data_IF_622801299186
#
_entry.id   IF_622801299186
#
_cell.length_a   1.000
_cell.length_b   1.000
_cell.length_c   1.000
_cell.angle_alpha   90.00
_cell.angle_beta   90.00
_cell.angle_gamma   90.00
#
_symmetry.space_group_name_H-M   'P 1'
#
loop_
_entity.id
_entity.type
_entity.pdbx_description
1 polymer ?
#
# COMPACT_ATOMS: atom_id res chain seq x y z
N UNK A 1 -12.75 28.11 -5.27
CA UNK A 1 -12.47 26.98 -5.44
C UNK A 1 -11.63 26.68 -4.17
N UNK A 2 -11.85 25.89 -2.82
CA UNK A 2 -10.84 25.35 -1.83
C UNK A 2 -10.38 24.02 -3.00
N UNK A 3 -9.09 24.35 -2.80
CA UNK A 3 -8.53 22.90 -3.82
C UNK A 3 -8.30 21.86 -2.43
N UNK A 4 -9.26 20.65 -2.19
CA UNK A 4 -9.09 20.19 -1.24
C UNK A 4 -7.32 19.61 -1.17
N UNK A 5 -6.79 19.57 -0.41
CA UNK A 5 -5.05 19.18 0.26
C UNK A 5 -5.15 18.00 -0.26
N UNK A 6 -5.73 17.25 0.25
CA UNK A 6 -6.05 15.61 0.39
C UNK A 6 -6.63 14.90 -0.87
N UNK A 7 -7.44 15.59 -1.78
CA UNK A 7 -7.36 14.90 -3.18
C UNK A 7 -6.45 15.02 -3.99
N UNK A 8 -5.15 16.18 -3.80
CA UNK A 8 -4.35 16.42 -4.70
C UNK A 8 -3.59 15.27 -4.69
N UNK A 9 -3.26 14.35 -3.32
CA UNK A 9 -2.10 14.04 -2.75
C UNK A 9 -3.00 12.57 -3.47
N UNK A 10 -3.98 11.83 -2.76
CA UNK A 10 -4.56 10.34 -3.24
C UNK A 10 -4.13 10.55 -4.81
N UNK A 11 -5.24 11.69 -6.05
CA UNK A 11 -5.53 11.20 -6.93
C UNK A 11 -3.91 11.03 -8.08
N UNK A 12 -2.66 10.95 -7.65
CA UNK A 12 -1.81 10.89 -8.80
C UNK A 12 -1.22 9.56 -8.81
N UNK A 13 -2.06 8.62 -8.24
CA UNK A 13 -1.15 7.27 -8.30
C UNK A 13 -2.31 6.27 -8.66
N UNK A 14 -3.72 6.59 -8.60
CA UNK A 14 -4.89 5.53 -8.51
C UNK A 14 -5.35 5.21 -10.35
N UNK A 15 -4.42 5.85 -11.87
CA UNK A 15 -5.04 5.60 -13.00
C UNK A 15 -4.00 5.27 -13.43
N UNK A 16 -3.85 3.77 -14.07
CA UNK A 16 -3.53 3.40 -15.01
C UNK A 16 -3.75 1.98 -15.35
N UNK A 17 -3.84 0.69 -14.17
CA UNK A 17 -3.50 -0.25 -14.57
C UNK A 17 -4.78 -1.21 -13.78
N UNK A 18 -5.82 -1.11 -14.21
CA UNK A 18 -6.92 -1.99 -14.39
C UNK A 18 -7.28 -2.20 -15.34
N UNK A 19 -6.80 -3.11 -16.35
CA UNK A 19 -7.77 -3.88 -17.04
C UNK A 19 -7.12 -5.64 -17.33
N UNK A 20 -7.89 -6.39 -16.77
CA UNK A 20 -8.29 -8.15 -17.31
C UNK A 20 -7.28 -9.05 -16.81
N UNK A 21 -7.12 -9.85 -15.79
CA UNK A 21 -7.03 -11.19 -15.77
C UNK A 21 -7.56 -11.36 -14.83
N UNK A 22 -9.18 -12.44 -15.15
CA UNK A 22 -9.86 -13.60 -14.48
C UNK A 22 -9.55 -14.54 -14.66
N UNK A 23 -8.06 -15.22 -13.27
CA UNK A 23 -7.67 -16.59 -13.59
C UNK A 23 -8.08 -17.63 -12.22
N UNK A 24 -8.96 -18.18 -11.81
CA UNK A 24 -8.93 -19.13 -11.17
C UNK A 24 -7.91 -20.13 -10.93
N UNK A 25 -7.14 -20.11 -9.66
CA UNK A 25 -5.90 -21.16 -9.87
C UNK A 25 -6.06 -21.66 -8.16
N UNK A 26 -6.75 -21.84 -7.43
CA UNK A 26 -6.65 -22.72 -6.46
C UNK A 26 -5.19 -23.92 -6.40
N UNK A 27 -4.35 -23.33 -5.27
CA UNK A 27 -3.35 -24.55 -5.31
C UNK A 27 -2.48 -23.95 -4.06
N UNK A 28 -2.69 -24.37 -2.98
CA UNK A 28 -2.06 -24.19 -1.51
C UNK A 28 -0.71 -23.66 -1.71
N UNK A 29 0.11 -22.73 -1.61
CA UNK A 29 1.16 -22.43 -0.92
C UNK A 29 0.92 -22.84 0.40
N UNK A 30 2.45 -22.73 1.27
CA UNK A 30 2.99 -22.51 2.64
C UNK A 30 1.97 -22.09 3.43
N UNK A 31 1.15 -22.57 4.66
CA UNK A 31 0.39 -21.42 5.78
C UNK A 31 0.98 -20.18 6.04
N UNK A 32 0.61 -18.82 4.94
CA UNK A 32 1.16 -17.64 5.33
C UNK A 32 1.40 -17.63 6.99
N UNK A 33 2.63 -17.14 7.35
CA UNK A 33 2.63 -16.29 8.29
C UNK A 33 1.99 -15.15 8.35
N UNK A 34 1.13 -14.80 9.70
CA UNK A 34 0.19 -14.41 9.15
C UNK A 34 1.03 -12.52 10.46
N UNK A 35 0.58 -11.79 8.91
CA UNK A 35 1.12 -10.21 8.92
C UNK A 35 0.39 -9.42 10.17
N UNK A 36 0.95 -8.33 10.60
CA UNK A 36 0.38 -7.00 11.14
C UNK A 36 -1.35 -6.62 10.17
N UNK A 37 -1.01 -6.20 9.26
CA UNK A 37 -2.03 -6.02 8.10
C UNK A 37 -3.22 -7.36 8.18
N UNK A 38 -2.73 -8.47 7.69
CA UNK A 38 -3.72 -9.71 8.11
C UNK A 38 -4.73 -9.34 9.38
N UNK A 39 -4.15 -9.30 10.28
CA UNK A 39 -4.57 -9.02 11.33
C UNK A 39 -5.52 -7.75 11.81
N UNK A 40 -4.91 -6.64 10.88
CA UNK A 40 -6.06 -5.01 10.96
C UNK A 40 -6.75 -5.14 10.35
N UNK A 41 -6.39 -6.07 8.52
CA UNK A 41 -7.31 -5.64 7.14
C UNK A 41 -7.89 -6.78 7.01
N UNK A 42 -7.62 -8.05 7.52
CA UNK A 42 -8.38 -9.21 6.65
C UNK A 42 -7.30 -10.13 6.27
N UNK A 43 -7.33 -11.23 6.16
CA UNK A 43 -5.53 -12.21 5.50
C UNK A 43 -6.01 -11.99 4.17
N UNK A 44 -4.68 -11.78 3.40
CA UNK A 44 -4.05 -11.64 1.90
C UNK A 44 -3.05 -12.75 1.81
N UNK A 45 -3.44 -13.64 1.04
CA UNK A 45 -2.06 -14.58 0.43
C UNK A 45 -1.40 -13.88 -0.65
N UNK A 46 0.29 -14.43 -0.22
CA UNK A 46 0.92 -13.93 -1.71
C UNK A 46 0.45 -14.78 -2.63
N UNK A 47 0.22 -14.11 -3.54
CA UNK A 47 0.24 -15.63 -5.06
C UNK A 47 1.36 -15.26 -5.89
N UNK A 48 2.04 -16.21 -5.55
CA UNK A 48 3.51 -16.26 -6.80
C UNK A 48 3.26 -17.08 -7.87
N UNK A 49 3.14 -15.92 -9.23
CA UNK A 49 2.86 -16.95 -10.52
C UNK A 49 3.97 -18.29 -10.73
N UNK A 50 3.22 -19.02 -11.26
CA UNK A 50 3.82 -20.59 -11.85
C UNK A 50 5.86 -20.09 -12.15
N UNK A 51 5.95 -19.46 -13.17
CA UNK A 51 6.71 -19.23 -14.11
C UNK A 51 7.86 -18.55 -13.30
N UNK A 52 7.92 -18.17 -12.08
CA UNK A 52 8.79 -17.09 -10.79
C UNK A 52 9.49 -18.04 -9.74
N UNK A 53 8.56 -19.60 -9.59
CA UNK A 53 8.47 -19.98 -7.99
C UNK A 53 9.76 -21.13 -8.22
N UNK A 54 10.72 -21.34 -8.91
CA UNK A 54 12.00 -21.28 -9.17
C UNK A 54 12.76 -20.65 -9.36
N UNK A 55 12.50 -19.29 -8.97
CA UNK A 55 13.58 -18.28 -9.37
C UNK A 55 13.76 -17.40 -8.02
N UNK A 56 14.70 -18.38 -6.99
CA UNK A 56 14.30 -17.60 -6.17
C UNK A 56 15.12 -16.37 -5.41
N UNK A 57 15.43 -15.51 -6.05
CA UNK A 57 15.91 -14.83 -5.90
C UNK A 57 14.62 -13.09 -6.18
N UNK A 58 13.84 -13.63 -7.28
CA UNK A 58 12.53 -13.05 -7.49
C UNK A 58 11.29 -13.19 -6.74
N UNK A 59 11.54 -14.75 -6.19
CA UNK A 59 10.22 -14.91 -4.55
C UNK A 59 10.94 -13.95 -3.54
N UNK A 60 12.00 -13.91 -3.38
CA UNK A 60 12.59 -13.18 -2.04
C UNK A 60 12.16 -11.68 -2.29
N UNK A 61 12.46 -10.86 -3.60
CA UNK A 61 11.71 -9.61 -4.08
C UNK A 61 10.48 -9.78 -3.70
N UNK A 62 9.67 -10.66 -4.18
CA UNK A 62 8.04 -10.76 -3.90
C UNK A 62 7.65 -10.77 -2.59
N UNK A 63 8.08 -11.25 -1.84
CA UNK A 63 8.05 -11.26 -0.39
C UNK A 63 8.60 -10.05 0.42
N UNK A 64 9.62 -9.44 -0.24
CA UNK A 64 10.11 -8.50 0.54
C UNK A 64 9.37 -7.23 0.49
N UNK A 65 8.82 -6.72 -1.00
CA UNK A 65 7.90 -6.11 -1.18
C UNK A 65 6.66 -6.08 -0.73
N UNK A 66 6.17 -7.05 -0.62
CA UNK A 66 5.49 -7.57 -0.17
C UNK A 66 4.79 -7.19 1.68
N UNK A 67 6.01 -7.45 1.96
CA UNK A 67 6.32 -6.72 3.81
C UNK A 67 6.04 -5.38 3.48
N UNK A 68 6.74 -4.57 2.26
CA UNK A 68 6.65 -2.91 2.43
C UNK A 68 4.91 -2.42 2.12
N UNK A 69 4.52 -2.95 1.05
CA UNK A 69 3.54 -2.78 1.12
C UNK A 69 2.16 -3.25 2.19
N UNK A 70 2.49 -3.63 2.93
CA UNK A 70 1.77 -4.28 3.93
C UNK A 70 1.86 -3.53 5.33
N UNK A 71 3.05 -2.87 5.60
CA UNK A 71 3.98 -1.84 6.42
C UNK A 71 3.46 -0.45 5.62
N UNK A 72 2.89 -0.30 4.85
CA UNK A 72 2.12 0.83 4.03
C UNK A 72 0.55 0.91 4.06
N UNK A 73 0.08 -0.08 3.97
CA UNK A 73 -1.46 -0.15 4.29
C UNK A 73 -1.86 0.08 5.64
N UNK A 74 -0.78 -0.81 6.64
CA UNK A 74 -0.86 -0.93 8.30
C UNK A 74 -0.77 0.80 8.26
N UNK A 75 -0.12 1.68 8.11
CA UNK A 75 0.44 3.09 8.19
C UNK A 75 -1.12 4.34 7.28
N UNK A 76 -1.37 3.78 6.12
CA UNK A 76 -2.49 4.58 5.96
C UNK A 76 -3.79 4.05 6.72
N UNK A 77 -4.01 2.31 7.70
CA UNK A 77 -5.13 2.56 7.99
C UNK A 77 -5.41 3.23 9.41
N UNK A 78 -4.21 3.17 10.30
CA UNK A 78 -3.49 3.67 11.20
C UNK A 78 -4.06 5.60 11.28
N UNK A 79 -3.72 5.92 9.48
CA UNK A 79 -4.14 7.56 9.65
C UNK A 79 -4.85 8.14 9.55
N UNK A 80 -6.34 7.00 8.53
CA UNK A 80 -7.71 7.37 8.66
C UNK A 80 -8.69 6.69 9.87
N UNK A 81 -7.99 6.12 11.00
CA UNK A 81 -8.24 5.85 12.12
C UNK A 81 -8.05 6.89 13.45
N UNK A 82 -6.74 7.36 13.47
CA UNK A 82 -6.04 8.75 13.75
C UNK A 82 -6.59 9.99 13.36
N UNK A 83 -7.37 9.96 11.99
CA UNK A 83 -7.15 11.60 11.51
C UNK A 83 -8.45 11.30 10.59
N UNK A 84 -9.39 10.53 10.10
CA UNK A 84 -10.27 11.13 8.96
C UNK A 84 -11.30 11.90 8.90
N UNK A 85 -11.28 11.77 10.55
CA UNK A 85 -12.81 12.42 11.26
C UNK A 85 -12.34 14.14 11.09
N UNK A 86 -10.96 14.76 11.09
CA UNK A 86 -11.01 16.17 10.21
C UNK A 86 -10.39 16.51 8.92
N UNK A 87 -10.74 15.30 8.39
CA UNK A 87 -10.86 15.19 6.57
C UNK A 87 -11.29 17.02 6.12
N UNK A 88 -12.35 17.37 6.90
CA UNK A 88 -13.24 18.03 6.14
C UNK A 88 -13.30 19.31 7.07
N UNK A 89 -12.36 19.49 8.10
CA UNK A 89 -11.88 20.40 8.73
C UNK A 89 -11.05 21.70 8.46
N UNK A 90 -10.77 22.45 8.58
CA UNK A 90 -9.67 23.47 8.29
C UNK A 90 -9.12 23.77 9.15
N UNK A 91 -7.72 23.59 9.46
CA UNK A 91 -6.63 23.48 10.41
C UNK A 91 -7.06 24.20 11.46
N UNK A 92 -6.97 25.49 10.84
CA UNK A 92 -7.45 26.75 11.41
C UNK A 92 -8.49 26.98 12.46
N UNK A 93 -9.56 26.22 12.22
CA UNK A 93 -10.76 25.95 12.72
C UNK A 93 -10.67 24.97 14.11
N UNK A 94 -9.86 24.37 14.10
CA UNK A 94 -9.55 23.49 15.02
C UNK A 94 -9.05 24.16 16.32
N UNK A 95 -9.44 23.19 17.67
CA UNK A 95 -9.13 24.01 19.15
C UNK A 95 -7.67 23.26 19.33
N UNK A 96 -7.06 23.99 20.22
CA UNK A 96 -5.40 24.20 20.59
C UNK A 96 -5.03 22.39 20.58
N UNK A 97 -5.80 21.48 21.23
CA UNK A 97 -5.35 20.47 21.38
C UNK A 97 -5.83 19.05 19.93
N UNK A 98 -6.70 19.68 19.20
CA UNK A 98 -6.65 19.05 18.21
C UNK A 98 -5.47 19.36 16.72
N UNK A 99 -5.15 20.63 16.87
CA UNK A 99 -3.97 20.94 16.34
C UNK A 99 -2.63 20.16 16.86
N UNK A 100 -2.41 20.09 18.41
CA UNK A 100 -1.50 19.40 18.94
C UNK A 100 -1.33 17.75 18.20
N UNK A 101 -2.69 17.11 18.55
CA UNK A 101 -3.08 15.51 17.41
C UNK A 101 -2.39 15.46 16.28
N UNK A 102 -3.21 16.61 15.26
CA UNK A 102 -3.27 16.94 13.98
C UNK A 102 -0.99 16.74 13.59
N UNK A 103 -0.52 17.52 14.52
CA UNK A 103 0.80 17.47 14.35
C UNK A 103 1.45 16.79 14.42
N UNK A 104 1.01 16.08 16.00
CA UNK A 104 2.11 15.24 16.31
C UNK A 104 1.61 13.63 15.21
N UNK A 105 0.59 13.35 15.09
CA UNK A 105 0.66 12.28 14.16
C UNK A 105 0.71 12.09 12.77
N UNK A 106 0.70 13.73 12.29
CA UNK A 106 1.20 13.88 10.48
C UNK A 106 2.44 13.63 10.33
N UNK A 107 3.57 14.20 11.88
CA UNK A 107 4.99 14.08 11.75
C UNK A 107 5.30 12.62 12.38
N UNK A 108 4.42 11.67 12.99
CA UNK A 108 4.86 10.33 12.90
C UNK A 108 5.14 9.99 12.00
N UNK A 109 3.93 10.15 11.14
CA UNK A 109 3.42 9.83 9.52
C UNK A 109 4.74 9.88 8.86
N UNK A 110 4.97 11.34 8.48
CA UNK A 110 6.18 11.53 8.08
C UNK A 110 7.43 10.89 7.80
N UNK A 111 7.95 10.73 9.57
CA UNK A 111 8.68 9.85 9.28
C UNK A 111 8.80 8.20 9.66
N UNK A 112 7.06 7.72 9.56
CA UNK A 112 7.21 6.49 9.48
C UNK A 112 7.15 6.30 7.63
N UNK A 113 6.61 7.07 7.10
CA UNK A 113 6.81 6.80 5.73
C UNK A 113 7.99 7.22 4.97
N UNK A 114 8.87 8.50 5.77
CA UNK A 114 10.31 7.76 5.04
C UNK A 114 11.28 6.72 5.52
N UNK A 115 10.96 5.66 6.42
CA UNK A 115 11.78 4.37 6.71
C UNK A 115 10.87 3.57 5.58
N UNK A 116 9.69 3.34 5.29
CA UNK A 116 8.97 2.54 4.19
C UNK A 116 9.45 2.92 2.84
N UNK A 117 9.72 4.26 2.12
CA UNK A 117 10.47 4.64 1.53
C UNK A 117 11.63 4.75 1.23
N UNK A 118 12.49 4.25 2.25
CA UNK A 118 13.83 3.78 1.84
C UNK A 118 14.10 2.61 1.80
N UNK A 119 13.00 1.45 2.24
CA UNK A 119 13.24 0.22 2.58
C UNK A 119 12.92 0.18 0.94
N UNK A 120 11.35 0.55 0.65
CA UNK A 120 10.95 0.19 -1.21
C UNK A 120 12.09 0.79 -2.30
N UNK A 121 12.62 1.44 -1.82
CA UNK A 121 14.35 1.99 -2.69
C UNK A 121 15.06 1.20 -2.64
N UNK A 122 15.68 0.44 -1.42
CA UNK A 122 16.40 -1.22 -1.27
C UNK A 122 15.98 -2.18 -2.01
N UNK A 123 15.10 -2.51 -2.08
CA UNK A 123 14.22 -3.24 -3.05
C UNK A 123 14.43 -3.29 -4.42
N UNK A 124 14.01 -1.87 -4.73
CA UNK A 124 14.25 -1.40 -6.36
C UNK A 124 15.09 -1.79 -6.84
N UNK A 125 16.63 -1.23 -6.28
CA UNK A 125 17.80 -0.91 -6.53
C UNK A 125 18.34 -3.06 -6.37
N UNK A 126 18.36 -4.18 -5.68
CA UNK A 126 17.87 -5.54 -6.02
C UNK A 126 17.98 -6.09 -6.86
N UNK A 127 16.43 -5.60 -7.91
CA UNK A 127 16.19 -6.16 -9.33
C UNK A 127 16.88 -5.05 -10.07
N UNK A 128 17.71 -4.53 -10.01
CA UNK A 128 17.98 -3.15 -11.06
C UNK A 128 16.84 -2.51 -12.10
N UNK A 129 15.89 -2.13 -11.15
CA UNK A 129 14.54 -2.31 -11.79
C UNK A 129 14.55 -0.64 -12.55
N UNK A 130 15.40 0.18 -11.91
CA UNK A 130 15.48 1.72 -12.48
C UNK A 130 16.41 1.36 -13.67
N UNK A 131 16.34 0.23 -14.68
CA UNK A 131 17.16 -0.14 -16.23
C UNK A 131 15.83 -0.06 -17.01
N UNK A 132 16.57 0.61 -18.61
CA UNK A 132 15.30 1.29 -19.37
C UNK A 132 14.24 0.12 -19.66
N UNK A 133 14.91 -0.77 -19.53
CA UNK A 133 14.13 -2.16 -20.09
C UNK A 133 13.99 -3.53 -18.83
N UNK A 134 13.05 -3.87 -18.37
CA UNK A 134 12.63 -4.82 -17.62
C UNK A 134 12.40 -6.09 -18.21
N UNK A 135 13.06 -7.29 -17.31
CA UNK A 135 12.95 -8.80 -18.06
C UNK A 135 11.10 -8.92 -17.55
N UNK A 136 10.74 -10.24 -18.55
CA UNK A 136 9.53 -10.47 -18.43
C UNK A 136 9.36 -10.84 -16.83
N UNK A 137 10.19 -11.22 -16.28
CA UNK A 137 10.34 -12.12 -14.44
C UNK A 137 10.65 -10.58 -13.78
N UNK A 138 10.90 -9.45 -14.21
CA UNK A 138 11.02 -8.07 -13.27
C UNK A 138 9.98 -7.63 -13.93
N UNK A 139 9.18 -7.69 -14.57
CA UNK A 139 7.55 -6.98 -14.97
C UNK A 139 6.81 -7.78 -14.43
N UNK A 140 6.82 -8.70 -14.11
CA UNK A 140 5.63 -10.07 -13.28
C UNK A 140 5.75 -10.18 -12.04
N UNK A 141 7.04 -9.98 -11.37
CA UNK A 141 7.10 -9.84 -10.42
C UNK A 141 6.48 -8.09 -9.43
N UNK A 142 6.79 -7.04 -10.25
CA UNK A 142 6.77 -6.13 -9.64
C UNK A 142 4.88 -5.95 -10.02
N UNK A 143 4.07 -6.32 -11.19
CA UNK A 143 2.92 -6.47 -11.08
C UNK A 143 2.00 -7.52 -10.26
N UNK A 144 3.20 -8.51 -9.45
CA UNK A 144 2.27 -9.47 -8.40
C UNK A 144 2.28 -8.17 -7.01
N UNK A 145 3.64 -7.68 -6.88
CA UNK A 145 3.57 -7.06 -5.94
C UNK A 145 2.23 -5.88 -6.12
N UNK A 146 2.02 -5.04 -7.34
CA UNK A 146 1.36 -3.96 -7.40
C UNK A 146 0.07 -4.47 -7.16
N UNK A 147 -0.53 -5.59 -7.56
CA UNK A 147 -1.89 -6.42 -7.72
C UNK A 147 -1.91 -6.39 -5.93
N UNK A 148 -1.33 -7.17 -5.25
CA UNK A 148 -1.27 -6.81 -3.71
C UNK A 148 -1.42 -6.03 -3.10
N UNK A 149 -1.01 -5.06 -3.65
CA UNK A 149 -1.31 -3.68 -2.62
C UNK A 149 -2.25 -3.19 -3.38
N UNK A 150 -2.54 -2.96 -4.46
CA UNK A 150 -3.96 -2.63 -4.51
C UNK A 150 -5.48 -3.71 -3.91
N UNK A 151 -4.99 -4.69 -3.66
CA UNK A 151 -5.74 -5.45 -3.16
C UNK A 151 -5.86 -5.30 -1.55
N UNK A 152 -4.54 -4.75 -0.57
CA UNK A 152 -4.89 -4.15 0.59
C UNK A 152 -5.45 -2.94 0.27
N UNK A 153 -5.17 -1.73 -0.61
CA UNK A 153 -6.05 -0.64 -0.47
C UNK A 153 -7.44 -0.81 -0.70
N UNK A 154 -8.11 -1.46 -1.76
CA UNK A 154 -8.98 -2.39 -1.41
C UNK A 154 -9.91 -2.47 -0.19
N UNK A 155 -9.09 -3.49 0.46
CA UNK A 155 -9.42 -3.47 2.01
C UNK A 155 -9.61 -2.68 3.29
N UNK A 156 -8.50 -1.46 2.43
CA UNK A 156 -8.79 -0.34 3.86
C UNK A 156 -10.04 0.79 3.39
N UNK A 157 -10.18 0.88 1.94
CA UNK A 157 -11.66 1.14 1.15
C UNK A 157 -12.37 1.24 2.35
N UNK A 158 -13.07 -0.68 2.14
CA UNK A 158 -13.81 -1.22 2.48
C UNK A 158 -13.58 -0.62 4.39
N UNK A 159 -12.72 -1.16 4.75
CA UNK A 159 -12.68 -0.84 6.40
C UNK A 159 -13.17 0.74 6.39
N UNK A 160 -12.55 1.80 5.87
CA UNK A 160 -12.75 3.59 5.65
C UNK A 160 -13.87 3.82 5.21
N UNK A 161 -15.31 3.21 4.80
CA UNK A 161 -16.02 3.54 3.85
C UNK A 161 -16.72 5.14 3.91
N UNK A 162 -16.61 5.31 4.77
CA UNK A 162 -16.99 6.79 5.35
C UNK A 162 -16.44 7.84 4.78
N UNK A 163 -14.81 7.72 4.60
CA UNK A 163 -14.04 8.68 3.98
C UNK A 163 -13.74 8.41 2.02
N UNK A 164 -14.75 7.09 1.90
CA UNK A 164 -14.50 7.19 0.40
C UNK A 164 -15.65 7.48 -0.44
N UNK A 165 -16.79 7.25 -0.34
CA UNK A 165 -18.01 6.74 -0.66
C UNK A 165 -18.47 8.39 -0.33
N UNK A 166 -17.73 9.42 -0.69
CA UNK A 166 -18.35 11.21 -0.86
C UNK A 166 -18.64 11.05 -2.46
N UNK A 167 -19.73 10.83 -2.54
CA UNK A 167 -20.25 11.27 -4.42
C UNK A 167 -20.81 12.95 -3.65
#
# INVERSE_FOLDING_TARGET
MKKKLFTLTLAVFAVSMFFSSCGDSRRKADSPQKTVADSKLGKLDVEIPASLRDKPEVVAYIHDMNKVADEYAVLIDKTLEDFGDYENLDFNDLGMMDKIKVMKASAEIGLKSMDIMAKWAEQHDRLNLFKENLSEDETLALETVANRFGERMKQIEKKHTKYFDKE
#
